data_IF_599589973896
#
_entry.id   IF_599589973896
#
_cell.length_a   1.000
_cell.length_b   1.000
_cell.length_c   1.000
_cell.angle_alpha   90.00
_cell.angle_beta   90.00
_cell.angle_gamma   90.00
#
_symmetry.space_group_name_H-M   'P 1'
#
loop_
_entity.id
_entity.type
_entity.pdbx_description
1 polymer ?
#
# COMPACT_ATOMS: atom_id res chain seq x y z
N UNK A 1 -11.98 21.05 15.05
CA UNK A 1 -12.93 22.24 14.70
C UNK A 1 -13.68 21.14 13.24
N UNK A 2 -14.75 21.65 14.00
CA UNK A 2 -15.84 21.25 12.30
C UNK A 2 -16.06 22.35 11.25
N UNK A 3 -16.22 22.17 10.20
CA UNK A 3 -16.37 22.92 9.24
C UNK A 3 -15.14 24.22 8.87
N UNK A 4 -13.82 23.50 8.77
CA UNK A 4 -13.05 24.37 8.85
C UNK A 4 -11.76 23.82 7.42
N UNK A 5 -11.85 25.26 6.73
CA UNK A 5 -11.60 24.78 5.50
C UNK A 5 -10.00 25.51 5.28
N UNK A 6 -9.03 25.39 4.54
CA UNK A 6 -7.54 26.08 4.14
C UNK A 6 -7.15 25.09 3.16
N UNK A 7 -6.84 26.89 2.10
CA UNK A 7 -6.13 26.93 0.98
C UNK A 7 -4.66 27.71 1.41
N UNK A 8 -4.16 27.09 1.83
CA UNK A 8 -2.94 27.91 2.21
C UNK A 8 -1.36 26.88 1.79
N UNK A 9 -0.19 27.95 1.98
CA UNK A 9 0.71 27.11 0.69
C UNK A 9 1.12 26.89 -0.39
N UNK A 10 0.22 27.76 -1.37
CA UNK A 10 0.31 27.64 -2.91
C UNK A 10 1.40 28.20 -3.26
N UNK A 11 2.27 27.74 -3.76
CA UNK A 11 3.69 28.28 -4.30
C UNK A 11 3.29 28.75 -5.13
N UNK A 12 2.58 28.11 -6.39
CA UNK A 12 2.52 28.86 -7.54
C UNK A 12 0.98 30.01 -7.66
N UNK A 13 0.59 30.38 -7.13
CA UNK A 13 -0.70 30.74 -6.44
C UNK A 13 -1.52 31.68 -7.60
N UNK A 14 -1.06 32.52 -8.41
CA UNK A 14 -1.22 32.76 -9.60
C UNK A 14 -1.91 31.17 -10.94
N UNK A 15 -0.82 30.98 -10.90
CA UNK A 15 -1.10 29.61 -12.00
C UNK A 15 -2.33 28.78 -11.30
N UNK A 16 -2.29 28.53 -10.42
CA UNK A 16 -3.19 27.28 -9.38
C UNK A 16 -4.15 27.85 -8.96
N UNK A 17 -4.57 29.13 -8.52
CA UNK A 17 -5.17 29.61 -7.67
C UNK A 17 -6.82 29.29 -8.50
N UNK A 18 -6.89 28.97 -9.97
CA UNK A 18 -8.00 28.81 -10.59
C UNK A 18 -8.57 27.04 -10.28
N UNK A 19 -7.71 26.74 -10.07
CA UNK A 19 -8.17 25.16 -10.24
C UNK A 19 -8.32 24.62 -8.57
N UNK A 20 -7.24 25.50 -7.88
CA UNK A 20 -7.67 25.31 -5.98
C UNK A 20 -8.97 25.47 -5.54
N UNK A 21 -9.54 27.26 -6.32
CA UNK A 21 -10.69 27.37 -5.67
C UNK A 21 -11.90 26.56 -6.16
N UNK A 22 -11.89 26.09 -7.50
CA UNK A 22 -12.81 24.70 -7.78
C UNK A 22 -12.85 23.94 -6.72
N UNK A 23 -12.18 22.98 -7.14
CA UNK A 23 -11.76 21.90 -6.07
C UNK A 23 -12.27 22.50 -4.23
N UNK A 24 -11.87 23.28 -4.11
CA UNK A 24 -12.64 23.85 -2.65
C UNK A 24 -14.14 23.94 -2.75
N UNK A 25 -14.70 24.60 -3.83
CA UNK A 25 -15.86 24.86 -3.82
C UNK A 25 -16.65 23.87 -4.44
N UNK A 26 -15.87 22.82 -5.15
CA UNK A 26 -16.58 21.44 -5.81
C UNK A 26 -16.68 20.34 -3.94
N UNK A 27 -15.48 20.93 -3.29
CA UNK A 27 -15.65 20.05 -1.91
C UNK A 27 -16.73 20.63 -0.44
N UNK A 28 -16.80 21.38 -0.58
CA UNK A 28 -17.48 22.33 -0.15
C UNK A 28 -19.19 21.94 0.09
N UNK A 29 -19.54 22.35 -1.81
CA UNK A 29 -21.31 22.39 -2.03
C UNK A 29 -21.24 20.84 -2.18
N UNK A 30 -20.36 19.75 -2.73
CA UNK A 30 -21.03 18.70 -3.71
C UNK A 30 -20.42 17.26 -2.58
N UNK A 31 -19.58 17.64 -0.99
CA UNK A 31 -18.90 17.07 -0.89
C UNK A 31 -17.63 16.06 -0.79
N UNK A 32 -16.80 16.20 -2.42
CA UNK A 32 -15.80 15.37 -2.38
C UNK A 32 -15.56 16.33 -4.02
N UNK A 33 -14.16 16.55 -4.35
CA UNK A 33 -13.76 17.26 -5.84
C UNK A 33 -13.82 16.48 -6.68
N UNK A 34 -13.89 16.66 -8.15
CA UNK A 34 -14.03 16.41 -9.68
C UNK A 34 -12.66 15.56 -9.75
N UNK A 35 -11.27 15.91 -8.87
CA UNK A 35 -10.47 15.44 -9.04
C UNK A 35 -9.37 14.88 -8.10
N UNK A 36 -8.52 13.75 -7.75
CA UNK A 36 -7.97 13.69 -7.22
C UNK A 36 -6.88 14.63 -6.32
N UNK A 37 -7.08 15.07 -5.00
CA UNK A 37 -6.33 16.54 -4.83
C UNK A 37 -5.34 16.24 -3.59
N UNK A 38 -4.79 14.84 -3.32
CA UNK A 38 -3.99 14.05 -2.59
C UNK A 38 -2.81 14.78 -2.04
N UNK A 39 -1.88 15.50 -3.13
CA UNK A 39 -1.05 15.84 -3.15
C UNK A 39 -0.83 17.17 -2.21
N UNK A 40 -2.04 17.76 -2.00
CA UNK A 40 -3.09 19.21 -1.75
C UNK A 40 -3.60 19.03 -0.03
N UNK A 41 -3.68 17.80 0.17
CA UNK A 41 -4.66 17.43 1.39
C UNK A 41 -4.01 17.75 2.73
N UNK A 42 -4.49 18.58 3.41
CA UNK A 42 -3.29 18.43 4.64
C UNK A 42 -3.46 17.30 5.82
N UNK A 43 -4.32 16.08 5.68
CA UNK A 43 -4.05 14.70 6.05
C UNK A 43 -3.11 13.99 5.21
N UNK A 44 -2.08 14.26 4.63
CA UNK A 44 -0.91 13.62 4.44
C UNK A 44 -0.33 14.05 5.56
N UNK A 45 -0.27 14.98 6.21
CA UNK A 45 0.55 15.16 7.63
C UNK A 45 -0.13 15.04 9.21
N UNK A 46 0.70 14.49 9.85
CA UNK A 46 0.72 14.58 11.03
C UNK A 46 1.06 15.41 11.89
N UNK A 47 1.25 15.02 13.45
CA UNK A 47 2.15 15.31 13.91
C UNK A 47 3.39 15.62 13.89
N UNK A 48 4.23 14.31 13.70
CA UNK A 48 5.31 14.42 13.28
C UNK A 48 6.06 15.70 11.83
N UNK A 49 5.19 16.14 11.46
CA UNK A 49 5.31 17.58 10.30
C UNK A 49 5.11 19.72 11.55
N UNK A 50 5.99 19.29 12.34
CA UNK A 50 7.06 20.04 13.26
C UNK A 50 6.63 21.48 12.35
N UNK A 51 6.67 22.61 12.95
CA UNK A 51 6.52 24.11 13.02
C UNK A 51 8.24 24.09 12.41
N UNK A 52 9.26 22.86 13.23
CA UNK A 52 10.93 23.47 12.56
C UNK A 52 11.22 22.61 11.56
N UNK A 53 10.26 21.26 11.53
CA UNK A 53 10.11 20.42 10.39
C UNK A 53 10.08 21.27 8.66
N UNK A 54 8.80 21.50 9.16
CA UNK A 54 8.11 22.36 7.85
C UNK A 54 9.28 23.37 7.33
N UNK A 55 10.22 24.34 8.45
CA UNK A 55 11.00 24.89 7.71
C UNK A 55 12.07 24.42 7.25
N UNK A 56 12.52 23.51 7.73
CA UNK A 56 13.66 22.63 7.33
C UNK A 56 13.14 22.11 5.65
N UNK A 57 11.72 21.81 5.61
CA UNK A 57 11.12 20.72 4.52
C UNK A 57 11.06 21.45 3.36
N UNK A 58 10.51 22.57 3.72
CA UNK A 58 10.34 24.01 2.33
C UNK A 58 11.48 24.38 2.16
N UNK A 59 12.54 24.42 2.91
CA UNK A 59 13.83 25.30 2.57
C UNK A 59 14.50 24.10 1.34
N UNK A 60 13.95 22.45 1.70
CA UNK A 60 14.60 21.98 0.66
C UNK A 60 13.84 21.65 -0.41
N UNK A 61 12.88 22.11 -0.70
CA UNK A 61 12.04 22.00 -1.73
C UNK A 61 12.13 23.05 -2.36
N UNK A 62 12.17 24.20 -1.72
CA UNK A 62 12.48 25.46 -2.71
C UNK A 62 14.41 25.66 -3.14
N UNK A 63 15.63 24.88 -2.94
CA UNK A 63 16.42 24.66 -2.96
C UNK A 63 16.26 24.31 -4.01
N UNK A 64 15.50 22.69 -4.51
CA UNK A 64 15.46 21.73 -5.51
C UNK A 64 14.51 22.16 -6.23
N UNK A 65 13.73 23.50 -6.30
CA UNK A 65 12.84 23.90 -7.14
C UNK A 65 13.07 23.94 -8.69
N UNK A 66 13.91 23.61 -9.65
CA UNK A 66 14.79 23.66 -10.47
C UNK A 66 15.39 22.41 -10.38
N UNK A 67 15.82 21.62 -9.96
CA UNK A 67 16.96 20.45 -10.14
C UNK A 67 15.71 19.50 -10.71
N UNK A 68 16.70 18.57 -11.52
CA UNK A 68 15.87 17.21 -12.43
C UNK A 68 15.62 16.49 -10.50
N UNK A 69 14.95 15.49 -10.66
CA UNK A 69 14.57 14.92 -9.72
C UNK A 69 14.41 13.44 -10.27
N UNK A 70 15.00 12.48 -9.99
CA UNK A 70 15.04 11.33 -10.49
C UNK A 70 14.03 9.91 -9.38
N UNK A 71 13.36 9.32 -10.24
CA UNK A 71 12.22 8.34 -9.69
C UNK A 71 12.80 7.00 -8.78
N UNK A 72 13.90 7.15 -8.19
CA UNK A 72 14.61 6.83 -7.44
C UNK A 72 15.43 7.22 -6.15
N UNK A 73 15.40 8.37 -5.93
CA UNK A 73 15.64 9.71 -5.89
C UNK A 73 14.72 9.82 -4.29
N UNK A 74 15.31 9.71 -3.23
CA UNK A 74 14.98 10.38 -1.67
C UNK A 74 15.90 11.66 -1.18
N UNK A 75 15.01 12.54 -0.36
CA UNK A 75 15.29 13.45 -0.10
C UNK A 75 15.67 13.35 1.39
N UNK A 76 16.96 13.89 1.85
CA UNK A 76 17.58 14.10 3.03
C UNK A 76 17.11 14.75 4.20
N UNK A 77 17.03 15.95 3.78
CA UNK A 77 16.66 16.46 4.73
C UNK A 77 15.59 17.28 5.87
N UNK A 78 15.57 16.79 6.93
CA UNK A 78 14.23 16.58 7.81
C UNK A 78 13.72 15.23 8.07
N UNK A 79 14.79 14.49 7.51
CA UNK A 79 14.24 13.03 8.12
C UNK A 79 14.79 12.33 9.46
N UNK A 80 13.93 10.88 9.47
CA UNK A 80 13.99 10.70 10.69
C UNK A 80 13.19 11.87 11.72
N UNK A 81 12.11 11.97 11.80
CA UNK A 81 10.85 12.30 12.37
C UNK A 81 10.21 11.33 13.44
N UNK A 82 10.18 10.31 12.86
CA UNK A 82 9.80 8.69 13.08
C UNK A 82 10.10 7.96 13.16
N UNK A 83 11.13 6.89 13.69
CA UNK A 83 11.47 5.97 13.47
C UNK A 83 11.21 4.98 14.51
N UNK A 84 11.56 3.05 13.94
CA UNK A 84 10.62 2.40 15.22
C UNK A 84 12.30 1.81 15.65
N UNK A 85 12.04 0.92 16.56
CA UNK A 85 13.28 0.46 17.66
C UNK A 85 13.68 -0.57 16.70
N UNK A 86 13.74 -0.88 15.44
CA UNK A 86 14.47 -1.73 13.71
C UNK A 86 15.45 -0.88 13.52
N UNK A 87 15.71 0.82 13.49
CA UNK A 87 16.27 1.69 12.79
C UNK A 87 17.42 1.87 12.66
N UNK A 88 17.95 1.66 13.75
CA UNK A 88 19.37 1.44 14.33
C UNK A 88 20.14 -0.34 13.88
N UNK A 89 19.36 -1.08 13.89
CA UNK A 89 19.66 -2.41 14.14
C UNK A 89 19.17 -2.78 11.81
N UNK A 90 18.51 -2.45 11.43
CA UNK A 90 18.42 -2.23 9.90
C UNK A 90 19.32 -1.31 9.35
N UNK A 91 19.92 -0.45 9.81
CA UNK A 91 21.10 0.29 9.57
C UNK A 91 22.29 -0.32 9.45
N UNK A 92 22.71 -1.35 10.98
CA UNK A 92 23.55 -1.99 10.95
C UNK A 92 23.76 -3.35 9.86
N UNK A 93 22.46 -3.83 9.31
CA UNK A 93 22.13 -4.33 8.21
C UNK A 93 22.02 -3.98 6.98
N UNK A 94 23.05 -2.61 7.08
CA UNK A 94 22.64 -2.10 5.76
C UNK A 94 21.41 -1.99 4.96
N UNK A 95 20.59 -1.74 5.81
CA UNK A 95 19.14 -0.70 4.81
C UNK A 95 19.43 0.60 4.06
N UNK A 96 18.97 1.04 3.22
CA UNK A 96 18.60 2.08 2.61
C UNK A 96 17.48 2.86 2.86
N UNK A 97 17.20 3.74 3.32
CA UNK A 97 15.65 4.16 3.74
C UNK A 97 15.19 5.23 3.02
N UNK A 98 13.81 5.52 3.03
CA UNK A 98 13.11 6.26 2.88
C UNK A 98 11.95 6.44 4.26
N UNK A 99 11.02 7.87 4.00
CA UNK A 99 9.82 8.02 4.83
C UNK A 99 8.48 8.01 3.96
N UNK A 100 7.28 7.31 4.77
CA UNK A 100 6.28 7.61 4.25
C UNK A 100 5.53 8.15 5.63
N UNK A 101 4.75 9.27 5.50
CA UNK A 101 4.05 9.99 6.91
C UNK A 101 4.94 10.19 7.85
N UNK A 102 5.93 10.78 7.90
CA UNK A 102 7.26 10.99 8.66
C UNK A 102 7.92 9.80 9.33
N UNK A 103 7.46 8.77 9.20
CA UNK A 103 7.93 6.95 9.29
C UNK A 103 9.24 6.71 8.44
N UNK A 104 10.32 6.50 8.81
CA UNK A 104 11.65 5.97 8.21
C UNK A 104 11.36 4.13 7.46
N UNK A 105 11.55 3.61 6.53
CA UNK A 105 10.76 2.35 5.82
C UNK A 105 11.89 2.02 5.12
N UNK A 106 12.55 1.27 5.35
CA UNK A 106 13.78 0.45 4.96
C UNK A 106 13.31 0.00 3.33
N UNK A 107 13.70 0.77 2.45
CA UNK A 107 13.57 -0.04 1.28
C UNK A 107 14.14 -1.24 0.32
N UNK A 108 15.10 -1.41 0.82
CA UNK A 108 16.43 -2.48 0.50
C UNK A 108 17.27 -2.70 1.44
N UNK A 109 17.94 -4.04 1.28
CA UNK A 109 19.26 -4.00 2.16
C UNK A 109 20.26 -4.24 1.36
N UNK A 110 21.41 -3.21 1.54
CA UNK A 110 22.95 -4.01 1.40
C UNK A 110 23.51 -5.15 1.68
N UNK A 111 24.75 -5.99 1.20
CA UNK A 111 25.89 -7.00 2.11
C UNK A 111 26.65 -6.35 3.04
N UNK A 112 26.63 -5.10 2.91
CA UNK A 112 27.56 -4.23 3.95
C UNK A 112 27.25 -2.91 3.93
N UNK A 113 26.93 -2.30 5.44
CA UNK A 113 26.92 -0.91 4.98
C UNK A 113 27.59 0.13 4.69
N UNK A 114 29.17 0.52 4.10
CA UNK A 114 29.38 1.14 2.94
C UNK A 114 28.54 0.83 1.79
N UNK A 115 28.20 0.36 1.12
CA UNK A 115 27.01 -0.10 0.29
C UNK A 115 25.70 0.52 0.13
N UNK A 116 25.54 1.28 1.34
CA UNK A 116 23.89 1.20 1.55
C UNK A 116 23.61 2.74 1.22
N UNK A 117 23.49 2.94 0.27
CA UNK A 117 23.22 4.47 -1.06
C UNK A 117 22.67 4.19 -1.93
N UNK A 118 22.09 4.56 -2.42
CA UNK A 118 21.09 5.02 -3.84
C UNK A 118 22.20 5.93 -4.90
N UNK A 119 22.14 5.74 -6.02
CA UNK A 119 22.98 6.94 -6.98
C UNK A 119 21.37 6.88 -7.51
N UNK A 120 20.91 8.20 -7.57
CA UNK A 120 20.04 8.76 -8.29
C UNK A 120 20.13 8.35 -10.52
N UNK A 121 18.77 7.96 -10.89
CA UNK A 121 19.51 7.22 -12.12
C UNK A 121 18.01 7.36 -12.28
N UNK A 122 17.62 7.24 -13.82
CA UNK A 122 16.50 6.49 -14.47
C UNK A 122 16.34 5.52 -15.25
N UNK A 123 17.69 4.84 -15.22
CA UNK A 123 18.13 3.03 -15.38
C UNK A 123 18.00 2.26 -14.35
N UNK A 124 17.60 1.31 -14.26
CA UNK A 124 18.19 0.53 -13.56
C UNK A 124 19.40 0.55 -12.78
N UNK A 125 19.15 0.87 -11.28
CA UNK A 125 19.94 1.27 -10.32
C UNK A 125 20.35 0.42 -9.59
N UNK A 126 21.65 0.93 -8.70
CA UNK A 126 22.20 -0.59 -8.41
C UNK A 126 21.47 -1.52 -7.46
N UNK A 127 20.39 -0.23 -6.78
CA UNK A 127 19.45 -1.59 -6.14
C UNK A 127 19.15 -2.86 -6.46
N UNK A 128 19.20 -2.91 -8.26
CA UNK A 128 18.34 -4.09 -8.43
C UNK A 128 19.17 -5.49 -8.32
N UNK A 129 19.98 -5.67 -8.13
CA UNK A 129 21.01 -6.56 -7.64
C UNK A 129 20.23 -7.21 -6.47
N UNK A 130 20.19 -6.18 -5.40
CA UNK A 130 19.78 -6.43 -4.36
C UNK A 130 18.32 -6.60 -3.96
N UNK A 131 17.48 -6.43 -4.79
CA UNK A 131 15.96 -6.29 -4.69
C UNK A 131 16.11 -7.78 -5.46
N UNK A 132 16.61 -8.15 -6.60
CA UNK A 132 16.64 -9.49 -7.09
C UNK A 132 17.09 -10.45 -5.73
N UNK A 133 17.68 -10.55 -4.85
CA UNK A 133 18.37 -11.47 -4.25
C UNK A 133 16.86 -11.41 -2.98
N UNK A 134 16.57 -10.06 -2.51
CA UNK A 134 15.63 -10.35 -1.47
C UNK A 134 14.29 -11.14 -2.13
N UNK A 135 14.05 -10.78 -3.54
CA UNK A 135 12.91 -11.49 -3.64
C UNK A 135 12.90 -12.47 -3.95
N UNK A 136 14.62 -13.66 -4.60
CA UNK A 136 14.77 -14.39 -4.26
C UNK A 136 14.68 -15.06 -3.08
N UNK A 137 14.74 -14.64 -2.15
CA UNK A 137 15.09 -15.23 -0.71
C UNK A 137 13.50 -15.69 -0.33
N UNK A 138 12.73 -14.35 -0.29
CA UNK A 138 11.44 -14.84 -0.14
C UNK A 138 10.33 -15.67 -1.05
N UNK A 139 10.51 -15.76 -2.34
CA UNK A 139 9.88 -16.91 -3.24
C UNK A 139 10.72 -18.72 -3.17
N UNK A 140 11.75 -18.63 -2.46
CA UNK A 140 13.01 -19.78 -2.31
C UNK A 140 12.42 -20.38 -0.74
N UNK A 141 12.30 -19.34 0.22
CA UNK A 141 13.01 -19.79 1.65
C UNK A 141 11.26 -19.45 2.45
N UNK A 142 12.63 -17.96 3.06
CA UNK A 142 11.63 -16.94 3.96
C UNK A 142 12.32 -15.63 4.38
N UNK A 143 11.28 -14.60 4.02
CA UNK A 143 12.18 -13.12 4.37
C UNK A 143 10.90 -12.70 5.51
N UNK A 144 11.77 -11.63 5.92
CA UNK A 144 10.98 -10.41 6.66
C UNK A 144 11.11 -9.21 6.45
N UNK A 145 9.66 -7.97 6.60
CA UNK A 145 9.46 -7.03 6.33
C UNK A 145 9.11 -6.36 7.57
N UNK A 146 9.47 -5.41 7.97
CA UNK A 146 8.61 -4.36 8.96
C UNK A 146 7.08 -3.86 8.14
N UNK A 147 6.46 -3.64 9.12
CA UNK A 147 5.06 -3.59 8.75
C UNK A 147 4.39 -2.41 9.74
N UNK A 148 5.23 -1.25 10.15
CA UNK A 148 4.94 -0.24 11.09
C UNK A 148 4.28 0.75 10.31
N UNK A 149 4.37 1.06 9.08
CA UNK A 149 4.07 1.89 7.58
C UNK A 149 2.55 1.44 7.58
N UNK A 150 1.68 0.50 7.95
CA UNK A 150 0.16 0.33 7.68
C UNK A 150 -0.47 1.41 9.04
N UNK A 151 -1.31 1.75 8.04
CA UNK A 151 -2.62 2.58 8.79
C UNK A 151 -3.49 1.53 10.30
N UNK A 152 -3.88 1.48 11.21
CA UNK A 152 -4.50 0.54 12.18
C UNK A 152 -5.38 1.75 12.47
N UNK A 153 -6.91 1.53 12.31
CA UNK A 153 -8.23 1.77 12.97
C UNK A 153 -8.74 1.43 13.99
N UNK A 154 -9.02 0.79 15.02
CA UNK A 154 -9.98 0.15 15.93
C UNK A 154 -11.30 0.90 16.07
N UNK A 155 -11.83 -0.25 16.34
CA UNK A 155 -13.90 0.04 16.16
C UNK A 155 -13.84 -1.02 17.67
N UNK A 156 -14.91 -0.33 18.75
CA UNK A 156 -15.08 -1.32 19.86
C UNK A 156 -16.47 -0.53 20.09
N UNK A 157 -17.47 -1.81 20.43
CA UNK A 157 -18.71 -1.27 21.15
C UNK A 157 -20.06 -1.94 20.28
N UNK A 158 -21.11 -2.24 20.59
CA UNK A 158 -21.99 -2.91 19.94
C UNK A 158 -22.59 -2.48 18.60
N UNK A 159 -22.28 -0.97 18.12
CA UNK A 159 -22.82 -0.54 17.21
C UNK A 159 -21.87 -1.08 16.22
N UNK A 160 -20.90 -1.41 16.76
CA UNK A 160 -19.09 -1.33 15.66
C UNK A 160 -19.53 -1.97 13.85
N UNK A 161 -20.51 -2.82 14.27
CA UNK A 161 -20.14 -3.99 13.10
C UNK A 161 -21.16 -3.60 11.98
N UNK A 162 -22.17 -2.63 12.70
CA UNK A 162 -23.11 -2.24 11.69
C UNK A 162 -22.22 -1.17 11.33
N UNK A 163 -22.10 -0.03 11.84
CA UNK A 163 -21.41 1.14 11.19
C UNK A 163 -20.31 1.08 10.50
N UNK A 164 -19.82 0.23 10.61
CA UNK A 164 -18.39 -0.83 9.17
C UNK A 164 -19.37 -1.37 8.54
N UNK A 165 -20.25 -1.68 8.44
CA UNK A 165 -20.98 -2.65 7.35
C UNK A 165 -21.76 -1.28 6.41
N UNK A 166 -22.11 -0.36 7.00
CA UNK A 166 -22.55 1.24 6.05
C UNK A 166 -21.21 1.71 5.71
N UNK A 167 -20.34 1.55 6.18
CA UNK A 167 -18.75 2.60 5.83
C UNK A 167 -18.24 1.89 4.62
N UNK A 168 -18.33 0.48 4.60
CA UNK A 168 -17.55 -0.05 3.66
C UNK A 168 -18.56 -0.90 2.61
N UNK A 169 -17.80 -1.30 1.61
CA UNK A 169 -18.25 -1.92 0.61
C UNK A 169 -18.70 -3.44 0.36
N UNK A 170 -17.49 -3.89 0.91
CA UNK A 170 -17.40 -5.13 1.58
C UNK A 170 -18.25 -6.29 2.62
N UNK A 171 -17.75 -7.48 2.80
CA UNK A 171 -18.84 -7.92 3.67
C UNK A 171 -17.66 -7.75 4.86
N UNK A 172 -18.33 -7.32 5.94
CA UNK A 172 -17.68 -7.36 7.73
C UNK A 172 -17.45 -8.98 8.20
N UNK A 173 -16.02 -9.69 8.56
CA UNK A 173 -15.88 -10.81 8.56
C UNK A 173 -16.61 -11.14 10.11
N UNK A 174 -16.72 -12.81 9.78
CA UNK A 174 -16.86 -13.27 11.77
C UNK A 174 -15.63 -13.38 12.46
N UNK A 175 -16.22 -13.11 13.53
CA UNK A 175 -14.92 -13.45 14.76
C UNK A 175 -13.99 -13.81 14.03
N UNK A 176 -12.91 -14.00 14.60
CA UNK A 176 -11.28 -14.23 13.97
C UNK A 176 -11.20 -14.31 12.75
N UNK A 177 -11.60 -13.99 12.31
CA UNK A 177 -11.54 -13.43 10.24
C UNK A 177 -11.35 -12.09 9.50
N UNK A 178 -10.50 -11.95 9.00
CA UNK A 178 -9.97 -10.98 7.79
C UNK A 178 -11.06 -10.73 6.37
N UNK A 179 -10.82 -9.65 5.89
CA UNK A 179 -11.72 -9.43 4.65
C UNK A 179 -11.10 -8.19 4.40
N UNK A 180 -10.16 -8.30 2.87
CA UNK A 180 -10.29 -7.02 1.99
C UNK A 180 -12.05 -6.41 1.85
N UNK A 181 -11.81 -5.25 2.06
CA UNK A 181 -13.04 -4.26 1.52
C UNK A 181 -12.70 -2.95 0.90
N UNK A 182 -13.41 -2.13 -0.41
CA UNK A 182 -13.15 -0.87 -0.68
C UNK A 182 -14.17 0.16 0.12
N UNK A 183 -13.53 0.76 0.15
CA UNK A 183 -14.28 2.12 0.97
C UNK A 183 -14.88 3.05 -0.03
N UNK A 184 -15.77 3.55 -0.45
CA UNK A 184 -16.20 4.92 -1.38
C UNK A 184 -16.67 5.78 -1.03
N UNK A 185 -16.66 7.10 -2.01
CA UNK A 185 -17.16 8.05 -1.48
C UNK A 185 -18.87 8.12 -1.86
N UNK A 186 -19.47 9.03 -1.67
CA UNK A 186 -21.05 8.93 -2.45
C UNK A 186 -21.02 8.82 -3.88
N UNK A 187 -19.96 9.53 -4.46
CA UNK A 187 -20.00 10.10 -6.32
C UNK A 187 -19.36 8.00 -6.64
N UNK A 188 -19.04 6.98 -5.61
CA UNK A 188 -18.81 5.46 -6.07
C UNK A 188 -17.30 5.66 -6.28
N UNK A 189 -16.37 6.57 -6.15
CA UNK A 189 -14.79 6.75 -6.23
C UNK A 189 -13.91 5.83 -5.26
N UNK A 190 -13.24 5.73 -5.57
CA UNK A 190 -12.52 5.00 -4.35
C UNK A 190 -11.85 5.76 -3.03
N UNK A 191 -12.17 5.88 -2.10
CA UNK A 191 -11.33 5.95 -0.76
C UNK A 191 -10.51 5.34 0.33
N UNK A 192 -10.74 3.96 0.20
CA UNK A 192 -9.44 2.85 0.62
C UNK A 192 -10.10 2.09 0.36
N UNK A 193 -8.81 1.23 0.66
CA UNK A 193 -8.87 -0.47 0.40
C UNK A 193 -8.54 -1.29 1.93
N UNK A 194 -9.13 -1.15 2.65
CA UNK A 194 -9.33 -1.74 3.74
C UNK A 194 -9.14 -3.37 4.12
N UNK A 195 -8.02 -3.79 4.65
CA UNK A 195 -8.42 -5.20 5.27
C UNK A 195 -8.84 -4.94 6.72
N UNK A 196 -10.64 -5.12 6.89
CA UNK A 196 -10.91 -5.28 8.22
C UNK A 196 -10.74 -6.74 8.57
N UNK A 197 -10.06 -6.77 10.14
CA UNK A 197 -10.30 -7.63 11.07
C UNK A 197 -11.62 -7.51 11.98
N UNK A 198 -12.55 -8.70 12.43
CA UNK A 198 -13.43 -9.06 13.27
C UNK A 198 -12.38 -9.41 14.26
N UNK A 199 -12.08 -9.50 15.45
CA UNK A 199 -11.23 -9.41 16.62
C UNK A 199 -12.48 -10.47 17.58
N UNK A 200 -13.56 -9.74 17.45
CA UNK A 200 -14.94 -10.45 18.35
C UNK A 200 -16.20 -9.57 17.94
N UNK A 201 -17.41 -9.90 18.02
CA UNK A 201 -18.17 -9.44 17.34
C UNK A 201 -18.72 -7.46 17.80
N UNK A 202 -17.74 -7.29 18.88
CA UNK A 202 -17.48 -6.03 19.41
C UNK A 202 -16.59 -5.53 19.16
N UNK A 203 -15.40 -5.60 18.49
CA UNK A 203 -14.24 -5.50 18.37
C UNK A 203 -13.28 -5.38 17.11
N UNK A 204 -12.82 -4.35 16.12
CA UNK A 204 -12.55 -4.45 14.64
C UNK A 204 -10.81 -3.48 15.01
N UNK A 205 -10.65 -4.18 13.77
CA UNK A 205 -9.21 -3.72 13.54
C UNK A 205 -9.27 -3.50 12.08
N UNK A 206 -9.21 -2.40 11.70
CA UNK A 206 -8.69 -2.38 9.91
C UNK A 206 -7.02 -1.86 9.58
N UNK A 207 -7.19 -2.38 8.72
CA UNK A 207 -5.33 -1.75 8.24
C UNK A 207 -5.54 -1.47 7.08
N UNK A 208 -4.34 -0.74 6.83
CA UNK A 208 -4.64 -0.02 5.25
C UNK A 208 -3.44 0.93 4.78
N UNK A 209 -3.41 1.81 3.35
CA UNK A 209 -1.85 2.90 3.67
C UNK A 209 -2.04 3.05 4.70
N UNK A 210 -0.72 3.68 5.09
CA UNK A 210 -0.33 4.09 6.32
C UNK A 210 -0.35 5.54 6.18
N UNK A 211 0.44 6.53 4.86
CA UNK A 211 0.23 7.46 4.10
C UNK A 211 -1.68 8.39 4.53
N UNK A 212 -2.32 7.63 4.28
CA UNK A 212 -3.57 7.80 4.32
C UNK A 212 -4.26 7.90 5.81
N UNK A 213 -3.72 7.78 6.81
CA UNK A 213 -4.35 7.49 8.19
C UNK A 213 -5.04 8.52 8.66
N UNK A 214 -4.61 9.54 8.40
CA UNK A 214 -5.31 10.83 8.95
C UNK A 214 -6.43 11.36 8.01
N UNK A 215 -6.37 11.26 6.66
CA UNK A 215 -7.51 10.98 5.61
C UNK A 215 -8.79 9.82 5.91
N UNK A 216 -8.61 8.60 6.13
CA UNK A 216 -9.13 7.59 6.90
C UNK A 216 -9.57 8.27 8.22
N UNK A 217 -9.32 8.58 9.38
CA UNK A 217 -9.31 9.39 10.65
C UNK A 217 -10.45 10.40 10.10
N UNK A 218 -10.10 11.23 9.51
CA UNK A 218 -10.94 12.14 9.36
C UNK A 218 -12.25 11.78 9.02
N UNK A 219 -11.91 10.97 8.09
CA UNK A 219 -13.42 10.31 7.22
C UNK A 219 -14.49 9.67 8.25
N UNK A 220 -13.99 8.37 9.08
CA UNK A 220 -14.73 7.73 10.31
C UNK A 220 -14.88 8.78 11.18
N UNK A 221 -14.35 9.46 11.64
CA UNK A 221 -14.87 10.57 13.01
C UNK A 221 -15.96 11.77 12.20
N UNK A 222 -16.15 11.72 11.73
CA UNK A 222 -16.92 12.68 10.65
C UNK A 222 -18.41 12.02 10.55
N UNK A 223 -18.64 10.61 11.15
CA UNK A 223 -19.45 9.68 10.45
C UNK A 223 -19.59 8.92 11.48
N UNK A 224 -19.31 8.70 12.98
CA UNK A 224 -19.46 8.17 14.38
C UNK A 224 -20.87 8.47 14.53
N UNK A 225 -21.52 7.53 15.24
CA UNK A 225 -22.97 7.83 15.78
C UNK A 225 -22.49 8.25 16.74
N UNK A 226 -23.81 9.16 17.82
CA UNK A 226 -23.37 9.36 18.98
C UNK A 226 -23.40 8.63 20.14
N UNK A 227 -23.24 7.15 20.18
CA UNK A 227 -23.35 6.41 21.09
C UNK A 227 -23.33 5.27 20.64
N UNK A 228 -22.33 4.27 21.11
CA UNK A 228 -22.21 2.44 20.61
C UNK A 228 -21.03 1.69 19.59
N UNK A 229 -20.56 3.02 19.40
CA UNK A 229 -19.12 3.16 18.45
C UNK A 229 -18.37 3.90 19.15
N UNK A 230 -16.80 3.26 19.58
CA UNK A 230 -15.81 4.51 20.34
C UNK A 230 -14.73 3.97 18.69
N UNK A 231 -14.08 4.82 18.24
CA UNK A 231 -12.89 4.76 17.23
C UNK A 231 -11.64 5.27 17.94
N UNK A 232 -10.22 4.95 17.32
CA UNK A 232 -9.12 5.22 17.42
C UNK A 232 -8.11 5.35 16.29
N UNK A 233 -7.38 5.77 15.82
CA UNK A 233 -6.53 5.63 15.20
C UNK A 233 -5.49 5.29 15.78
N UNK A 234 -4.84 4.25 15.74
CA UNK A 234 -3.68 3.11 16.56
C UNK A 234 -2.65 2.99 15.64
N UNK A 235 -2.40 3.62 14.56
CA UNK A 235 -1.20 3.18 13.45
C UNK A 235 0.25 3.56 14.18
N UNK A 236 -0.16 4.13 15.39
CA UNK A 236 1.99 4.68 15.91
C UNK A 236 1.66 3.53 17.46
N UNK A 237 0.30 2.77 17.84
CA UNK A 237 0.39 1.54 18.64
C UNK A 237 0.79 0.71 18.79
N UNK A 238 1.17 0.70 17.10
CA UNK A 238 0.93 -1.10 17.08
C UNK A 238 2.10 -1.15 15.81
N UNK A 239 3.64 -1.52 15.88
CA UNK A 239 4.51 -2.35 14.80
C UNK A 239 3.90 -3.69 14.75
N UNK A 240 5.36 -4.00 13.77
CA UNK A 240 4.98 -5.36 13.22
C UNK A 240 6.20 -5.87 12.24
N UNK A 241 5.90 -7.34 11.94
CA UNK A 241 7.01 -8.22 10.90
C UNK A 241 6.10 -8.86 10.56
N UNK A 242 5.92 -8.77 9.00
CA UNK A 242 5.74 -9.39 7.96
C UNK A 242 6.35 -10.60 7.44
N UNK A 243 6.23 -12.19 8.39
CA UNK A 243 7.15 -12.97 7.01
C UNK A 243 6.42 -13.73 6.32
N UNK A 244 6.80 -14.03 5.13
CA UNK A 244 6.96 -14.17 3.79
C UNK A 244 7.53 -15.55 3.36
N UNK A 245 7.03 -16.54 2.87
CA UNK A 245 7.80 -17.52 1.90
C UNK A 245 7.26 -19.07 2.28
N UNK A 246 7.93 -20.10 1.27
CA UNK A 246 7.50 -21.11 1.53
C UNK A 246 7.85 -21.89 3.06
N UNK A 247 8.82 -21.38 3.45
CA UNK A 247 9.46 -21.67 5.21
C UNK A 247 8.63 -21.13 6.02
N UNK A 248 7.31 -19.93 5.59
CA UNK A 248 7.21 -19.04 6.82
C UNK A 248 6.43 -19.50 7.63
N UNK A 249 5.80 -20.44 7.55
CA UNK A 249 5.14 -21.65 8.84
C UNK A 249 6.02 -22.20 9.64
N UNK A 250 6.63 -23.15 9.10
CA UNK A 250 8.06 -23.59 9.77
C UNK A 250 8.41 -22.54 10.75
N UNK A 251 8.97 -21.11 10.15
CA UNK A 251 10.01 -20.05 11.09
C UNK A 251 8.27 -20.35 12.06
N UNK A 252 7.22 -19.72 11.97
CA UNK A 252 6.36 -19.28 12.77
C UNK A 252 6.21 -20.59 14.06
N UNK A 253 6.04 -21.42 13.41
CA UNK A 253 5.48 -22.76 14.29
C UNK A 253 6.91 -22.96 15.60
N UNK A 254 8.13 -22.50 15.41
CA UNK A 254 9.59 -22.37 16.24
C UNK A 254 9.01 -21.62 17.51
N UNK A 255 8.33 -20.07 17.00
CA UNK A 255 8.36 -19.26 17.83
C UNK A 255 6.43 -18.91 18.43
N UNK A 256 5.72 -19.78 18.25
CA UNK A 256 4.62 -19.58 18.90
C UNK A 256 4.18 -21.20 19.35
N UNK A 257 2.88 -21.55 20.54
CA UNK A 257 2.55 -22.38 20.93
C UNK A 257 1.65 -22.87 20.15
N UNK A 258 0.59 -22.19 19.64
CA UNK A 258 -0.29 -22.60 18.36
C UNK A 258 -0.10 -23.10 17.93
N UNK A 259 -1.25 -24.02 17.08
CA UNK A 259 -1.31 -24.87 16.33
C UNK A 259 -1.32 -23.85 14.68
N UNK A 260 -0.64 -23.76 13.86
CA UNK A 260 -0.44 -22.87 12.52
C UNK A 260 -0.50 -23.36 11.90
N UNK A 261 -1.06 -24.93 11.53
CA UNK A 261 -1.17 -25.74 10.37
C UNK A 261 -2.51 -25.37 9.37
N UNK A 262 -2.41 -25.43 8.20
CA UNK A 262 -3.23 -24.88 7.28
C UNK A 262 -4.86 -25.37 7.91
N UNK A 263 -4.88 -26.66 8.10
CA UNK A 263 -6.44 -26.82 9.35
C UNK A 263 -6.70 -26.17 10.50
N UNK A 264 -5.96 -25.65 10.91
CA UNK A 264 -6.31 -25.16 12.14
C UNK A 264 -5.69 -23.28 12.13
N UNK A 265 -5.24 -23.12 11.30
CA UNK A 265 -4.95 -21.43 11.15
C UNK A 265 -4.71 -21.25 9.49
N UNK A 266 -5.86 -20.65 9.14
CA UNK A 266 -6.94 -20.95 7.77
C UNK A 266 -6.23 -19.54 7.17
N UNK A 267 -5.56 -19.18 5.57
CA UNK A 267 -5.74 -18.48 5.18
C UNK A 267 -6.76 -17.07 5.48
N UNK A 268 -6.39 -15.98 5.68
CA UNK A 268 -7.81 -14.93 6.60
C UNK A 268 -8.16 -15.27 7.94
N UNK A 269 -7.41 -16.02 8.65
CA UNK A 269 -7.47 -16.02 10.47
C UNK A 269 -6.82 -14.93 11.04
N UNK A 270 -7.32 -14.93 11.74
CA UNK A 270 -6.38 -13.66 12.84
C UNK A 270 -6.91 -14.44 14.46
N UNK A 271 -5.63 -14.09 15.16
CA UNK A 271 -5.64 -14.37 16.66
C UNK A 271 -5.31 -12.97 17.03
N UNK A 272 -5.26 -12.93 18.58
CA UNK A 272 -4.86 -12.59 19.53
C UNK A 272 -3.87 -13.51 20.35
N UNK A 273 -2.66 -13.47 20.38
CA UNK A 273 -1.88 -14.92 20.82
C UNK A 273 -0.42 -14.06 21.12
N UNK A 274 0.48 -14.76 21.44
CA UNK A 274 2.01 -14.90 21.64
C UNK A 274 2.89 -15.41 20.32
N UNK A 275 3.82 -14.27 20.30
CA UNK A 275 4.42 -14.95 18.96
C UNK A 275 5.69 -14.60 19.32
N UNK A 276 7.50 -15.50 19.45
CA UNK A 276 8.44 -14.83 19.70
C UNK A 276 8.41 -14.55 21.31
N UNK A 277 7.61 -15.28 22.02
CA UNK A 277 7.43 -14.65 23.85
C UNK A 277 7.02 -13.69 23.59
N UNK A 278 6.56 -12.63 23.08
CA UNK A 278 6.03 -11.06 23.04
C UNK A 278 4.24 -11.71 22.69
N UNK A 279 3.16 -10.42 23.49
CA UNK A 279 1.71 -10.52 22.65
C UNK A 279 2.00 -10.31 21.73
N UNK A 280 0.97 -10.67 20.97
CA UNK A 280 0.93 -10.19 19.43
C UNK A 280 -0.31 -10.31 18.40
N UNK A 281 -0.84 -9.82 17.83
CA UNK A 281 -1.55 -9.94 16.93
C UNK A 281 -1.13 -10.81 15.55
N UNK A 282 -1.69 -11.73 15.11
CA UNK A 282 -1.16 -12.71 13.93
C UNK A 282 -2.31 -12.26 12.82
N UNK A 283 -1.91 -12.41 12.10
CA UNK A 283 -3.07 -12.62 10.69
C UNK A 283 -2.42 -13.49 9.26
N UNK A 284 -3.08 -14.43 9.17
CA UNK A 284 -2.34 -15.23 7.76
C UNK A 284 -3.05 -14.46 6.36
N UNK A 285 -2.08 -13.94 6.03
CA UNK A 285 -1.97 -13.33 4.70
C UNK A 285 -1.17 -12.45 4.31
N UNK A 286 -0.52 -12.14 3.11
CA UNK A 286 0.58 -11.77 2.44
C UNK A 286 0.58 -11.17 0.97
N UNK A 287 1.19 -9.73 1.23
CA UNK A 287 1.16 -8.54 0.07
C UNK A 287 2.21 -9.18 -1.10
N UNK A 288 2.94 -10.27 -0.20
CA UNK A 288 4.29 -10.70 -1.49
C UNK A 288 3.55 -11.73 -2.43
N UNK A 289 2.36 -12.61 -1.98
CA UNK A 289 1.81 -13.29 -2.52
C UNK A 289 2.32 -14.94 -2.66
N UNK A 290 3.35 -14.79 -1.55
CA UNK A 290 3.30 -16.21 -0.61
C UNK A 290 2.74 -16.53 0.47
N UNK A 291 2.72 -17.93 0.89
CA UNK A 291 1.98 -18.10 2.27
C UNK A 291 3.13 -17.28 2.96
N UNK A 292 2.15 -16.56 4.12
CA UNK A 292 2.57 -15.79 5.00
C UNK A 292 1.71 -15.05 6.33
N UNK A 293 2.55 -13.90 6.98
CA UNK A 293 2.39 -14.11 8.21
C UNK A 293 2.33 -12.45 8.53
N UNK A 294 1.62 -11.77 9.03
CA UNK A 294 1.65 -10.79 9.61
C UNK A 294 1.54 -10.33 11.28
N UNK A 295 2.55 -10.16 11.75
CA UNK A 295 2.65 -10.51 13.29
C UNK A 295 3.42 -8.91 13.70
N UNK A 296 2.16 -8.26 14.91
CA UNK A 296 1.97 -6.99 14.99
C UNK A 296 1.88 -7.27 16.81
N UNK A 297 3.05 -6.39 16.89
CA UNK A 297 2.89 -5.74 18.50
C UNK A 297 2.73 -4.65 18.91
N UNK A 298 3.09 -4.33 20.07
CA UNK A 298 3.32 -2.65 20.78
C UNK A 298 4.86 -2.78 20.69
N UNK A 299 5.31 -1.16 20.13
CA UNK A 299 6.46 -0.59 19.97
C UNK A 299 7.67 -1.67 20.63
N UNK A 300 7.20 -1.51 22.10
CA UNK A 300 7.84 -2.05 23.28
C UNK A 300 8.57 -3.33 23.10
N UNK A 301 7.86 -4.27 22.25
CA UNK A 301 8.70 -5.81 22.32
C UNK A 301 8.89 -6.16 20.79
N UNK A 302 8.96 -4.82 19.78
CA UNK A 302 9.49 -5.09 18.89
C UNK A 302 10.86 -5.57 18.16
N UNK A 303 12.02 -5.18 19.17
CA UNK A 303 13.55 -5.95 19.10
C UNK A 303 12.94 -7.05 19.70
N UNK A 304 12.09 -7.92 20.57
CA UNK A 304 12.81 -8.89 20.95
C UNK A 304 11.40 -9.81 20.00
N UNK A 305 10.54 -9.90 18.98
CA UNK A 305 9.70 -9.95 18.17
C UNK A 305 11.04 -10.44 16.88
N UNK A 306 11.66 -9.38 16.67
CA UNK A 306 12.66 -9.67 15.37
C UNK A 306 13.45 -10.11 16.21
N UNK A 307 14.11 -10.05 17.21
CA UNK A 307 15.54 -11.28 17.34
C UNK A 307 15.23 -12.57 17.29
N UNK A 308 13.32 -12.74 17.56
CA UNK A 308 13.22 -14.17 17.99
C UNK A 308 13.18 -14.97 16.29
N UNK A 309 12.72 -14.06 15.30
CA UNK A 309 12.19 -14.27 14.53
C UNK A 309 13.67 -14.32 13.52
N UNK A 310 14.92 -13.88 13.40
CA UNK A 310 16.21 -13.94 13.16
C UNK A 310 16.48 -15.50 13.41
N UNK A 311 16.62 -15.39 14.97
CA UNK A 311 17.45 -16.75 15.43
C UNK A 311 16.65 -18.08 14.88
N UNK A 312 15.05 -17.68 14.92
CA UNK A 312 14.49 -19.08 14.53
C UNK A 312 14.22 -19.41 13.17
N UNK A 313 14.68 -18.87 12.60
CA UNK A 313 15.03 -18.34 10.99
C UNK A 313 16.56 -18.67 10.44
N UNK A 314 17.18 -18.63 11.12
CA UNK A 314 18.34 -18.65 10.64
C UNK A 314 19.06 -20.15 9.81
N UNK A 315 18.66 -21.33 9.93
CA UNK A 315 18.78 -22.48 9.36
C UNK A 315 17.78 -22.53 8.35
N UNK A 316 16.83 -21.70 8.33
CA UNK A 316 15.91 -21.60 7.17
C UNK A 316 16.44 -20.30 6.26
N UNK A 317 17.20 -20.32 5.83
CA UNK A 317 17.46 -19.14 5.18
C UNK A 317 16.81 -17.82 5.33
N UNK A 318 16.35 -16.92 6.33
CA UNK A 318 16.24 -16.20 7.08
C UNK A 318 16.52 -14.64 6.03
N UNK A 319 15.88 -14.07 5.28
CA UNK A 319 16.26 -12.54 5.31
C UNK A 319 15.21 -11.74 5.59
N UNK A 320 15.92 -10.39 6.11
CA UNK A 320 15.22 -9.27 5.83
C UNK A 320 14.86 -8.65 4.41
N UNK A 321 13.42 -7.91 3.82
CA UNK A 321 13.77 -7.75 2.23
C UNK A 321 12.80 -6.07 2.57
N UNK A 322 13.14 -5.13 1.72
CA UNK A 322 12.55 -3.81 1.78
C UNK A 322 11.56 -3.87 1.06
N UNK A 323 10.96 -2.50 1.06
CA UNK A 323 9.64 -2.10 0.57
C UNK A 323 9.66 -2.51 -1.05
N UNK A 324 11.06 -2.07 -1.80
CA UNK A 324 11.29 -2.55 -3.59
C UNK A 324 11.19 -3.74 -3.56
N UNK A 325 11.80 -4.90 -2.58
CA UNK A 325 11.05 -5.84 -3.05
C UNK A 325 9.69 -6.49 -2.57
N UNK A 326 9.03 -6.28 -1.79
CA UNK A 326 7.57 -5.79 -2.11
C UNK A 326 6.87 -5.41 -3.32
N UNK A 327 7.08 -4.38 -3.69
CA UNK A 327 6.56 -3.52 -4.90
C UNK A 327 7.02 -4.44 -6.45
N UNK A 328 8.02 -5.32 -5.98
CA UNK A 328 8.45 -6.20 -7.49
C UNK A 328 7.27 -7.24 -7.25
N UNK A 329 7.11 -7.71 -5.91
CA UNK A 329 6.53 -9.07 -6.03
C UNK A 329 5.13 -9.26 -6.23
N UNK A 330 4.51 -7.70 -5.62
CA UNK A 330 3.17 -7.54 -5.80
C UNK A 330 2.99 -7.08 -7.42
N UNK A 331 3.82 -7.04 -8.32
CA UNK A 331 3.39 -6.38 -9.40
C UNK A 331 3.02 -8.12 -10.19
N UNK A 332 4.27 -8.83 -9.79
CA UNK A 332 3.68 -10.32 -10.13
C UNK A 332 2.80 -10.87 -9.95
N UNK A 333 1.80 -10.00 -8.60
CA UNK A 333 0.56 -10.24 -8.81
C UNK A 333 -0.53 -9.85 -8.86
N UNK A 334 -0.44 -9.13 -10.22
CA UNK A 334 -0.95 -7.89 -10.73
C UNK A 334 -2.28 -7.12 -9.61
N UNK A 335 -1.09 -7.00 -8.54
CA UNK A 335 -2.06 -6.03 -6.97
C UNK A 335 -1.40 -4.47 -7.19
N UNK A 336 -2.64 -4.00 -6.85
CA UNK A 336 -2.51 -2.34 -7.28
C UNK A 336 -2.14 -1.96 -5.80
N UNK A 337 -2.04 -1.21 -5.30
CA UNK A 337 -1.33 0.20 -4.35
C UNK A 337 -2.36 1.67 -4.11
N UNK A 338 -2.75 1.45 -3.10
CA UNK A 338 -2.97 3.10 -2.55
C UNK A 338 -2.26 4.21 -3.39
N UNK A 339 -2.68 5.20 -3.54
CA UNK A 339 -1.70 6.62 -3.99
C UNK A 339 -1.02 6.08 -5.51
N UNK A 340 -1.43 5.32 -6.43
CA UNK A 340 -0.76 4.60 -7.36
C UNK A 340 -2.05 4.16 -8.01
N UNK A 341 -1.83 3.31 -8.03
CA UNK A 341 -3.35 2.08 -9.09
C UNK A 341 -4.81 2.69 -8.64
N UNK A 342 -4.72 2.92 -7.11
CA UNK A 342 -5.72 3.21 -5.97
C UNK A 342 -5.43 4.77 -5.44
N UNK A 343 -6.83 5.18 -6.24
CA UNK A 343 -7.13 7.15 -5.73
C UNK A 343 -7.86 7.67 -6.21
N UNK A 344 -9.14 8.57 -5.35
CA UNK A 344 -10.09 9.10 -5.61
C UNK A 344 -10.87 9.54 -7.02
N UNK A 345 -9.60 9.32 -8.09
CA UNK A 345 -10.04 9.18 -9.88
C UNK A 345 -10.84 8.21 -9.92
N UNK A 346 -11.08 7.10 -9.48
CA UNK A 346 -10.96 5.72 -10.06
C UNK A 346 -11.82 5.41 -9.40
N UNK A 347 -12.72 4.75 -9.73
CA UNK A 347 -14.01 3.60 -9.08
C UNK A 347 -13.56 2.43 -8.78
N UNK A 348 -14.13 1.61 -8.06
CA UNK A 348 -14.22 0.27 -7.72
C UNK A 348 -14.62 -0.58 -8.86
N UNK A 349 -15.19 -0.41 -10.15
CA UNK A 349 -15.13 -1.14 -11.17
C UNK A 349 -14.04 -1.31 -12.59
N UNK A 350 -13.94 0.34 -12.50
CA UNK A 350 -12.38 0.41 -13.16
C UNK A 350 -11.04 0.24 -12.79
N UNK A 351 -10.70 -0.06 -11.29
CA UNK A 351 -10.12 -0.90 -10.62
C UNK A 351 -10.07 -2.92 -10.61
N UNK A 352 -11.21 -3.18 -10.71
CA UNK A 352 -11.50 -4.25 -10.42
C UNK A 352 -11.77 -4.59 -8.68
N UNK A 353 -11.38 -3.45 -7.66
CA UNK A 353 -12.34 -3.89 -6.45
C UNK A 353 -13.62 -4.24 -6.61
N UNK A 354 -14.41 -4.08 -7.27
CA UNK A 354 -15.75 -4.13 -7.50
C UNK A 354 -16.31 -5.77 -6.98
N UNK A 355 -15.20 -6.49 -7.24
CA UNK A 355 -15.19 -8.44 -6.91
C UNK A 355 -15.04 -8.29 -5.37
N UNK A 356 -14.81 -7.07 -5.11
CA UNK A 356 -14.89 -7.26 -3.52
C UNK A 356 -16.28 -6.86 -2.60
N UNK A 357 -16.84 -6.21 -3.50
CA UNK A 357 -18.51 -5.29 -2.79
C UNK A 357 -19.32 -6.43 -2.81
N UNK A 358 -19.97 -6.36 -1.73
CA UNK A 358 -21.11 -6.68 -1.17
C UNK A 358 -22.08 -5.96 -1.98
N UNK A 359 -22.86 -6.64 -2.75
CA UNK A 359 -24.05 -5.68 -3.49
C UNK A 359 -25.00 -5.68 -2.72
N UNK A 360 -25.65 -6.98 -1.92
CA UNK A 360 -26.85 -7.07 -0.96
C UNK A 360 -27.15 -6.18 0.48
N UNK A 361 -25.88 -5.41 0.83
CA UNK A 361 -26.48 -4.64 1.74
C UNK A 361 -26.29 -3.23 1.05
N UNK A 362 -26.60 -2.25 1.59
CA UNK A 362 -26.35 -0.77 1.63
C UNK A 362 -25.54 -0.29 2.67
N UNK A 363 -24.68 0.94 1.71
CA UNK A 363 -23.34 1.59 2.09
C UNK A 363 -23.38 2.45 1.14
N UNK A 364 -21.99 3.40 1.76
CA UNK A 364 -22.03 4.77 0.85
C UNK A 364 -21.13 4.61 -0.17
N UNK A 365 -21.96 5.31 -1.33
CA UNK A 365 -21.42 4.98 -3.09
C UNK A 365 -21.99 3.76 -3.58
N UNK A 366 -23.06 3.17 -2.84
CA UNK A 366 -23.71 1.96 -3.88
C UNK A 366 -24.38 2.37 -4.68
N UNK A 367 -25.42 3.68 -4.73
CA UNK A 367 -25.94 3.86 -6.07
C UNK A 367 -25.19 4.38 -6.96
N UNK A 368 -24.12 4.84 -6.87
CA UNK A 368 -23.22 5.17 -8.32
C UNK A 368 -22.34 4.37 -8.59
N UNK A 369 -21.95 3.45 -7.92
CA UNK A 369 -20.84 2.61 -8.22
C UNK A 369 -22.00 0.84 -8.68
N UNK A 370 -22.83 0.68 -8.52
CA UNK A 370 -24.29 -0.02 -8.88
C UNK A 370 -24.72 0.58 -10.31
N UNK A 371 -25.04 1.84 -10.48
CA UNK A 371 -25.09 2.55 -11.90
C UNK A 371 -23.86 2.26 -12.88
N UNK A 372 -22.68 2.19 -12.46
CA UNK A 372 -21.43 2.34 -13.36
C UNK A 372 -21.30 1.08 -13.37
N UNK A 373 -21.91 0.28 -12.56
CA UNK A 373 -21.97 -1.45 -12.78
C UNK A 373 -22.87 -1.77 -14.31
N UNK A 374 -23.85 -1.46 -14.27
CA UNK A 374 -25.10 -1.49 -15.52
C UNK A 374 -24.35 -0.72 -16.47
N UNK A 375 -24.17 0.39 -16.65
CA UNK A 375 -23.87 0.79 -17.48
C UNK A 375 -22.49 1.26 -18.32
N UNK A 376 -21.39 0.29 -17.84
CA UNK A 376 -20.08 -0.16 -17.76
C UNK A 376 -19.18 0.73 -17.70
N UNK A 377 -17.97 0.39 -17.21
CA UNK A 377 -16.63 1.34 -17.31
C UNK A 377 -16.31 2.23 -18.69
N UNK A 378 -15.56 3.44 -17.83
CA UNK A 378 -15.13 3.84 -19.22
C UNK A 378 -13.36 3.76 -20.06
N UNK A 379 -12.92 2.93 -18.17
CA UNK A 379 -11.69 2.80 -18.39
C UNK A 379 -11.22 1.55 -17.51
N UNK A 380 -10.65 0.96 -17.75
CA UNK A 380 -10.27 -0.64 -16.44
C UNK A 380 -8.52 -0.35 -16.70
N UNK A 381 -7.85 -0.55 -15.50
CA UNK A 381 -6.66 -0.99 -14.76
C UNK A 381 -6.30 -2.65 -15.41
N UNK A 382 -5.17 -2.05 -15.99
CA UNK A 382 -4.93 -3.28 -17.51
C UNK A 382 -3.11 -3.56 -16.22
N UNK A 383 -2.49 -5.16 -16.48
CA UNK A 383 -1.03 -5.28 -16.13
C UNK A 383 -0.72 -5.28 -17.66
N UNK A 384 0.15 -4.74 -18.25
CA UNK A 384 1.15 -4.68 -19.11
C UNK A 384 2.78 -5.47 -19.06
N UNK A 385 3.23 -6.17 -19.94
CA UNK A 385 4.60 -6.22 -19.74
C UNK A 385 5.12 -5.62 -20.77
N UNK A 386 6.18 -5.51 -21.00
CA UNK A 386 6.91 -4.32 -21.19
C UNK A 386 8.49 -5.20 -21.64
N UNK A 387 8.72 -4.79 -23.46
CA UNK A 387 9.83 -5.58 -23.82
C UNK A 387 11.13 -4.26 -23.11
N UNK A 388 11.51 -4.16 -22.64
CA UNK A 388 12.72 -3.15 -22.05
C UNK A 388 13.87 -4.27 -21.05
N UNK A 389 14.89 -3.71 -21.24
CA UNK A 389 17.01 -4.60 -20.92
C UNK A 389 17.03 -3.83 -20.23
N UNK A 390 17.62 -2.29 -20.14
CA UNK A 390 17.97 -1.62 -19.19
C UNK A 390 17.36 -0.26 -17.89
N UNK A 391 16.20 -0.42 -18.40
CA UNK A 391 15.33 0.50 -18.22
C UNK A 391 14.03 0.07 -17.85
N UNK A 392 12.61 0.35 -16.61
CA UNK A 392 12.00 0.00 -16.28
C UNK A 392 10.89 1.10 -15.81
N UNK A 393 9.91 1.43 -16.19
CA UNK A 393 8.74 2.47 -15.88
C UNK A 393 8.32 2.31 -14.63
N UNK A 394 8.19 3.93 -14.05
CA UNK A 394 7.85 4.24 -12.52
C UNK A 394 6.66 4.77 -11.79
N UNK A 395 5.81 5.26 -12.76
CA UNK A 395 4.72 6.42 -13.15
C UNK A 395 4.59 7.00 -13.65
N UNK A 396 3.54 7.42 -14.43
CA UNK A 396 2.78 8.41 -15.33
C UNK A 396 3.08 8.36 -16.66
N UNK A 397 4.16 7.21 -17.23
CA UNK A 397 4.20 7.03 -18.68
C UNK A 397 3.24 7.17 -19.41
N UNK A 398 3.09 7.55 -20.56
CA UNK A 398 2.42 7.43 -21.31
C UNK A 398 1.98 5.76 -22.06
N UNK A 399 0.77 5.17 -22.23
CA UNK A 399 0.41 4.08 -23.37
C UNK A 399 -0.21 4.38 -24.46
N UNK A 400 0.34 4.03 -25.24
CA UNK A 400 -0.10 4.45 -27.13
C UNK A 400 -0.38 2.81 -27.32
N UNK A 401 -1.61 3.35 -28.49
CA UNK A 401 -2.06 2.17 -29.04
C UNK A 401 -1.91 3.00 -30.32
N UNK A 402 -1.28 2.37 -31.77
CA UNK A 402 -1.38 3.01 -33.28
C UNK A 402 -0.61 4.76 -33.05
N UNK A 403 0.40 4.92 -31.89
CA UNK A 403 1.24 6.29 -32.21
C UNK A 403 -0.07 7.43 -30.84
N UNK A 404 -0.91 6.62 -30.88
CA UNK A 404 -1.97 7.76 -30.24
C UNK A 404 -2.17 7.32 -28.21
N UNK A 405 -1.89 8.46 -27.58
CA UNK A 405 -2.10 7.92 -26.26
C UNK A 405 -3.41 7.69 -26.03
N UNK A 406 -3.44 6.82 -25.40
CA UNK A 406 -4.80 6.16 -24.64
C UNK A 406 -4.86 5.88 -23.30
N UNK A 407 -3.93 6.21 -22.66
CA UNK A 407 -3.59 6.11 -21.03
C UNK A 407 -2.85 6.80 -20.31
N UNK A 408 -1.98 5.59 -19.42
CA UNK A 408 -1.10 6.15 -18.33
C UNK A 408 -0.62 4.81 -17.41
N UNK A 409 0.57 4.36 -16.93
CA UNK A 409 0.93 3.80 -15.98
C UNK A 409 0.66 4.33 -14.57
N UNK A 410 0.18 3.67 -14.23
CA UNK A 410 0.29 4.26 -12.96
C UNK A 410 1.39 4.01 -11.29
N UNK A 411 1.47 2.40 -11.81
CA UNK A 411 3.09 2.11 -11.62
C UNK A 411 3.22 1.13 -12.27
N UNK A 412 5.02 1.21 -11.94
CA UNK A 412 5.95 -0.25 -12.74
C UNK A 412 7.15 -0.33 -12.02
N UNK A 413 7.99 -1.48 -12.41
CA UNK A 413 8.96 -1.89 -12.45
C UNK A 413 9.81 -3.05 -12.82
N UNK A 414 10.36 -3.21 -12.49
CA UNK A 414 10.78 -4.71 -12.86
C UNK A 414 10.62 -5.92 -11.92
N UNK A 415 9.51 -6.65 -12.38
CA UNK A 415 9.63 -8.16 -11.36
C UNK A 415 9.96 -9.25 -11.71
N UNK A 416 11.39 -9.01 -10.51
CA UNK A 416 12.46 -9.93 -10.51
C UNK A 416 12.40 -11.26 -10.58
N UNK A 417 11.46 -11.77 -9.70
CA UNK A 417 11.33 -13.55 -10.03
C UNK A 417 11.04 -14.13 -11.21
N UNK A 418 9.70 -13.19 -11.90
CA UNK A 418 9.49 -13.61 -13.40
C UNK A 418 10.21 -12.87 -14.50
N UNK A 419 11.39 -12.17 -14.40
CA UNK A 419 12.39 -11.62 -15.07
C UNK A 419 11.69 -10.80 -16.12
N UNK A 420 10.67 -9.67 -15.82
CA UNK A 420 9.77 -8.48 -16.94
C UNK A 420 9.78 -7.61 -16.16
N UNK A 421 9.96 -6.42 -16.85
CA UNK A 421 9.61 -5.00 -16.71
C UNK A 421 8.05 -5.39 -16.52
N UNK A 422 7.09 -5.10 -15.79
CA UNK A 422 5.40 -4.96 -15.58
C UNK A 422 5.37 -3.65 -15.22
N UNK A 423 4.26 -3.26 -15.48
CA UNK A 423 3.11 -2.00 -15.34
C UNK A 423 1.92 -2.21 -15.34
N UNK A 424 1.18 -1.44 -13.83
CA UNK A 424 -0.41 -1.10 -14.36
C UNK A 424 -0.31 -0.14 -14.44
N UNK A 425 -1.71 0.24 -15.67
CA UNK A 425 -2.23 1.06 -15.71
C UNK A 425 -3.72 1.56 -16.31
N UNK A 426 -4.10 2.40 -16.85
CA UNK A 426 -5.38 2.48 -16.67
C UNK A 426 -5.46 3.18 -18.44
N UNK A 427 -6.58 2.26 -18.91
CA UNK A 427 -6.35 1.99 -20.21
C UNK A 427 -8.10 1.67 -20.93
N UNK A 428 -8.80 2.71 -22.22
CA UNK A 428 -10.26 3.03 -22.14
C UNK A 428 -10.69 1.03 -22.60
N UNK A 429 -11.95 1.09 -22.05
CA UNK A 429 -12.40 -0.04 -22.07
C UNK A 429 -12.43 -1.18 -23.45
N UNK A 430 -12.31 -0.92 -24.59
CA UNK A 430 -12.29 -1.23 -25.42
C UNK A 430 -11.05 -1.81 -25.91
N UNK A 431 -9.66 -0.92 -25.55
CA UNK A 431 -8.45 -1.44 -25.73
C UNK A 431 -7.50 -2.48 -23.85
N UNK A 432 -8.75 -2.42 -23.60
CA UNK A 432 -8.53 -3.57 -21.95
C UNK A 432 -7.83 -5.04 -22.16
N UNK A 433 -8.66 -5.55 -23.36
CA UNK A 433 -8.74 -6.48 -23.83
C UNK A 433 -7.39 -7.38 -23.79
N UNK A 434 -6.74 -8.55 -22.79
CA UNK A 434 -5.72 -9.07 -23.03
C UNK A 434 -5.23 -9.55 -24.60
N UNK A 435 -3.69 -9.91 -24.58
CA UNK A 435 -3.07 -10.02 -25.59
C UNK A 435 -2.78 -8.37 -26.52
N UNK A 436 -3.72 -7.28 -25.99
CA UNK A 436 -3.53 -6.03 -26.76
C UNK A 436 -2.44 -5.44 -26.81
N UNK A 437 -1.57 -5.56 -27.92
CA UNK A 437 0.23 -4.80 -28.27
C UNK A 437 -0.38 -3.32 -27.66
N UNK A 438 0.05 -2.80 -27.39
CA UNK A 438 0.26 -0.90 -27.01
C UNK A 438 2.40 -0.83 -26.89
N UNK A 439 2.08 0.41 -27.26
CA UNK A 439 3.70 1.03 -26.95
C UNK A 439 3.25 1.79 -25.40
N UNK A 440 4.55 1.77 -24.40
CA UNK A 440 4.80 3.24 -23.90
C UNK A 440 6.15 3.35 -23.86
N UNK A 441 5.70 4.88 -23.49
CA UNK A 441 6.87 5.78 -23.69
C UNK A 441 7.46 5.80 -22.53
N UNK A 442 8.85 5.41 -22.54
CA UNK A 442 9.70 5.26 -21.69
C UNK A 442 11.23 6.70 -22.05
N UNK A 443 11.54 7.86 -21.51
CA UNK A 443 12.22 8.91 -21.92
C UNK A 443 12.21 9.19 -23.34
N UNK A 444 11.19 9.27 -23.97
CA UNK A 444 10.87 9.50 -25.42
C UNK A 444 11.02 8.32 -26.59
N UNK A 445 11.69 7.38 -25.73
CA UNK A 445 11.57 6.05 -26.32
C UNK A 445 10.15 5.09 -26.54
N UNK A 446 9.75 4.24 -27.69
CA UNK A 446 8.54 3.82 -27.87
C UNK A 446 8.92 2.37 -27.63
N UNK A 447 8.61 1.71 -26.26
CA UNK A 447 8.83 0.18 -26.13
C UNK A 447 7.60 -0.33 -26.19
N UNK A 448 7.54 -1.58 -26.72
CA UNK A 448 6.83 -2.32 -27.04
C UNK A 448 5.88 -3.65 -25.90
N UNK A 449 4.76 -3.34 -25.81
CA UNK A 449 4.32 -3.78 -24.60
C UNK A 449 2.95 -4.90 -24.74
N UNK A 450 2.70 -5.52 -23.90
CA UNK A 450 1.09 -6.05 -24.00
C UNK A 450 0.64 -6.10 -22.55
N UNK A 451 -1.11 -6.22 -22.67
CA UNK A 451 -1.67 -6.51 -22.06
C UNK A 451 -1.84 -8.11 -21.47
N UNK A 452 -1.80 -8.44 -19.81
CA UNK A 452 -1.47 -9.91 -19.79
C UNK A 452 -2.84 -9.97 -19.31
N UNK A 453 -3.69 -11.43 -19.09
CA UNK A 453 -4.86 -11.94 -18.78
C UNK A 453 -4.63 -11.80 -17.47
N UNK A 454 -3.47 -12.63 -16.68
CA UNK A 454 -3.48 -13.34 -15.68
C UNK A 454 -2.42 -12.88 -14.77
N UNK A 455 -1.70 -13.14 -13.19
CA UNK A 455 -0.66 -12.68 -12.80
C UNK A 455 -0.01 -13.32 -13.25
N UNK A 456 1.47 -13.30 -13.51
CA UNK A 456 2.58 -13.86 -14.24
C UNK A 456 3.27 -15.27 -13.07
N UNK A 457 2.80 -14.84 -11.46
CA UNK A 457 3.30 -15.72 -10.81
C UNK A 457 2.06 -16.46 -9.97
N UNK A 458 1.86 -17.48 -9.49
CA UNK A 458 0.76 -18.18 -8.92
C UNK A 458 -0.42 -17.67 -9.87
N UNK A 459 -0.92 -17.93 -10.49
CA UNK A 459 -2.07 -17.28 -10.80
C UNK A 459 -3.28 -17.53 -10.06
N UNK A 460 -3.14 -19.17 -9.63
CA UNK A 460 -4.70 -19.50 -9.18
C UNK A 460 -4.33 -18.83 -7.24
N UNK A 461 -3.19 -18.50 -7.03
CA UNK A 461 -3.04 -18.07 -5.38
C UNK A 461 -2.76 -19.36 -4.57
N UNK A 462 -2.22 -20.35 -5.34
CA UNK A 462 -2.50 -21.40 -4.30
C UNK A 462 -1.25 -21.87 -3.31
N UNK A 463 -0.04 -21.13 -3.71
CA UNK A 463 1.24 -20.97 -2.82
C UNK A 463 0.62 -20.11 -1.33
N UNK A 464 0.15 -19.09 -1.91
CA UNK A 464 -0.63 -17.97 -0.86
C UNK A 464 -1.47 -19.05 0.44
N UNK A 465 -2.52 -19.53 -0.44
CA UNK A 465 -3.27 -20.50 0.06
C UNK A 465 -2.94 -21.81 1.21
N UNK A 466 -2.23 -22.32 0.88
CA UNK A 466 -1.21 -23.13 1.38
C UNK A 466 -2.45 -24.06 1.44
#
# INVERSE_FOLDING_TARGET
>A
MKNYWVAVGVMAGFCQGGGVGLSMAEWMIEGEPSIDVWAMDVARFGDFATPGWGTIKSSENYERRFVMTFPNETLPKGRKQKTTALFDRFTSKGAVWDQGFGLENALWFAERTEDAHEDPTFHRSRAHKYVAREVKAVRENVGGIEIANYAKHEFKGPGAREFLNYILAGRIPRPGRVNLTPMLTSKGKLYGDLTVACMEDEYFILFGSGLMQEAHRRWFENRLPEKGVSYANRSDDYHGVAISGPKSRELLKRITRDDVTSGSFRFRDIRQTYVGNVPAIIIRMSFSGEMGYEIYCKPHYLIKLAENIEEAGEDLLFCWFGARALLSMRLEKQWGVWTMDFRPDFTAAESGLDAFIDWNKDFIGKEAAERENRNGTKQKLVTLTIESEEIDVSNDEAILKNGEPIGYVSSGGYAHYVKKSLALGYVPTEHSKPGTKVQVEILGEMYNAEIQDTPLYDPDGIRMRG
#
